data_IF_332202717533
#
_entry.id   IF_332202717533
#
_cell.length_a   1.000
_cell.length_b   1.000
_cell.length_c   1.000
_cell.angle_alpha   90.00
_cell.angle_beta   90.00
_cell.angle_gamma   90.00
#
_symmetry.space_group_name_H-M   'P 1'
#
loop_
_entity.id
_entity.type
_entity.pdbx_description
1 polymer ?
#
# COMPACT_ATOMS: atom_id res chain seq x y z
N UNK A 1 -55.93 44.36 23.53
CA UNK A 1 -56.68 43.57 23.01
C UNK A 1 -56.37 42.85 22.34
N UNK A 2 -55.86 41.40 21.89
CA UNK A 2 -56.76 40.35 22.17
C UNK A 2 -55.23 39.39 22.83
N UNK A 3 -55.61 38.50 24.20
CA UNK A 3 -54.72 36.95 24.73
C UNK A 3 -54.88 36.34 23.34
N UNK A 4 -54.23 35.00 23.20
CA UNK A 4 -54.59 33.61 23.27
C UNK A 4 -52.97 32.78 23.34
N UNK A 5 -53.11 32.72 24.26
CA UNK A 5 -51.68 31.78 24.28
C UNK A 5 -52.68 29.87 24.61
N UNK A 6 -51.92 29.23 23.60
CA UNK A 6 -52.09 27.75 23.39
C UNK A 6 -51.20 27.00 24.13
N UNK A 7 -51.20 26.20 24.93
CA UNK A 7 -50.80 25.62 25.74
C UNK A 7 -51.30 23.62 24.77
N UNK A 8 -50.89 22.80 25.06
CA UNK A 8 -51.30 21.20 24.72
C UNK A 8 -49.98 20.74 25.00
N UNK A 9 -49.42 20.06 26.12
CA UNK A 9 -48.66 19.01 26.24
C UNK A 9 -49.48 17.78 25.83
N UNK A 10 -49.61 16.89 25.41
CA UNK A 10 -49.73 15.15 25.69
C UNK A 10 -48.68 14.56 25.65
N UNK A 11 -48.66 13.45 27.19
CA UNK A 11 -47.86 12.46 27.27
C UNK A 11 -48.52 11.75 27.37
N UNK A 12 -48.34 10.12 26.72
CA UNK A 12 -48.63 9.15 26.83
C UNK A 12 -47.35 7.58 27.04
N UNK A 13 -47.30 7.44 28.33
CA UNK A 13 -46.38 6.20 28.62
C UNK A 13 -46.94 5.01 28.55
N UNK A 14 -46.01 3.79 27.62
CA UNK A 14 -46.18 2.78 27.06
C UNK A 14 -45.08 2.11 26.44
N UNK A 15 -44.27 0.92 27.17
CA UNK A 15 -44.76 0.10 28.58
C UNK A 15 -42.67 -0.58 28.92
N UNK A 16 -42.51 -1.12 29.70
CA UNK A 16 -41.15 -1.42 30.21
C UNK A 16 -41.45 -3.06 29.23
N UNK A 17 -40.10 -3.55 29.05
CA UNK A 17 -39.84 -4.80 28.77
C UNK A 17 -38.66 -5.01 29.39
N UNK A 18 -38.40 -5.83 30.16
CA UNK A 18 -37.07 -6.45 31.27
C UNK A 18 -37.17 -7.61 31.28
N UNK A 19 -35.88 -8.57 32.00
CA UNK A 19 -35.72 -9.96 32.29
C UNK A 19 -35.31 -10.82 30.81
N UNK A 20 -35.14 -11.84 30.57
CA UNK A 20 -34.08 -12.86 31.82
C UNK A 20 -32.53 -13.23 31.16
N UNK A 21 -31.50 -13.37 32.16
CA UNK A 21 -30.34 -13.73 32.09
C UNK A 21 -30.14 -15.42 31.66
N UNK A 22 -29.40 -15.52 31.01
CA UNK A 22 -28.05 -16.40 31.36
C UNK A 22 -26.56 -16.01 31.37
N UNK A 23 -25.75 -16.80 32.17
CA UNK A 23 -24.59 -16.72 32.57
C UNK A 23 -23.80 -18.37 32.44
N UNK A 24 -22.48 -18.29 31.19
CA UNK A 24 -22.03 -19.56 31.77
C UNK A 24 -20.81 -19.19 31.64
N UNK A 25 -19.93 -19.76 32.39
CA UNK A 25 -18.56 -18.99 32.70
C UNK A 25 -17.44 -20.62 33.33
N UNK A 26 -16.86 -21.21 32.51
CA UNK A 26 -15.89 -22.08 32.89
C UNK A 26 -14.86 -22.02 31.64
N UNK A 27 -13.61 -22.09 31.44
CA UNK A 27 -12.24 -22.30 32.99
C UNK A 27 -10.75 -21.82 32.38
N UNK A 28 -10.58 -21.39 33.91
CA UNK A 28 -9.07 -21.22 33.51
C UNK A 28 -8.06 -22.49 33.49
N UNK A 29 -7.32 -22.77 32.56
CA UNK A 29 -6.11 -23.78 33.13
C UNK A 29 -4.96 -23.04 32.61
N UNK A 30 -3.85 -23.37 33.18
CA UNK A 30 -2.56 -22.57 33.10
C UNK A 30 -1.76 -23.64 32.87
N UNK A 31 -0.90 -23.96 31.84
CA UNK A 31 0.27 -24.54 31.99
C UNK A 31 1.68 -24.08 31.08
N UNK A 32 2.44 -24.18 31.78
CA UNK A 32 3.33 -23.16 31.62
C UNK A 32 4.90 -23.82 31.32
N UNK A 33 5.69 -24.37 29.82
CA UNK A 33 6.58 -24.93 29.76
C UNK A 33 7.33 -25.00 27.96
N UNK A 34 8.38 -24.85 27.33
CA UNK A 34 9.89 -25.10 27.91
C UNK A 34 10.56 -24.13 27.19
N UNK A 35 11.61 -23.33 27.91
CA UNK A 35 12.88 -23.09 27.56
C UNK A 35 13.88 -24.57 26.86
N UNK A 36 14.19 -24.60 25.28
CA UNK A 36 15.30 -24.81 25.46
C UNK A 36 16.27 -24.76 24.30
N UNK A 37 17.23 -24.20 25.14
CA UNK A 37 19.04 -23.67 24.36
C UNK A 37 19.81 -24.67 23.74
N UNK A 38 20.13 -24.71 22.39
CA UNK A 38 21.37 -25.64 22.55
C UNK A 38 21.87 -24.82 21.36
N UNK A 39 23.39 -24.95 21.94
CA UNK A 39 24.63 -24.31 20.80
C UNK A 39 25.64 -25.43 20.58
N UNK A 40 26.18 -25.40 19.63
CA UNK A 40 27.49 -25.86 19.13
C UNK A 40 27.65 -25.45 17.71
N UNK A 41 28.45 -24.40 17.50
CA UNK A 41 30.26 -24.70 17.25
C UNK A 41 30.63 -25.34 15.87
N UNK A 42 31.37 -23.85 15.21
CA UNK A 42 32.71 -23.55 14.73
C UNK A 42 33.30 -25.19 14.29
N UNK A 43 33.91 -25.52 12.81
CA UNK A 43 34.96 -25.50 12.60
C UNK A 43 35.60 -24.78 10.90
N UNK A 44 37.05 -24.49 11.33
CA UNK A 44 38.15 -23.82 10.40
C UNK A 44 39.24 -24.57 9.97
N UNK A 45 39.16 -24.56 8.74
CA UNK A 45 40.48 -24.65 7.63
C UNK A 45 40.60 -23.81 6.44
N UNK A 46 41.28 -23.00 5.59
CA UNK A 46 42.07 -22.27 6.24
C UNK A 46 43.49 -22.91 4.68
N UNK A 47 43.70 -21.67 4.35
CA UNK A 47 45.19 -22.39 3.13
C UNK A 47 45.21 -22.13 1.52
N UNK A 48 45.52 -21.43 0.64
CA UNK A 48 46.36 -20.68 -0.16
C UNK A 48 46.97 -22.34 -0.87
N UNK A 49 47.12 -21.70 -2.37
CA UNK A 49 47.31 -20.66 -3.25
C UNK A 49 46.40 -20.85 -4.52
N UNK A 50 46.69 -19.92 -5.60
CA UNK A 50 48.19 -19.81 -6.46
C UNK A 50 47.82 -18.28 -7.68
N UNK A 51 48.14 -18.39 -8.61
CA UNK A 51 48.46 -17.25 -9.32
C UNK A 51 48.45 -18.00 -10.90
N UNK A 52 47.73 -16.89 -11.96
CA UNK A 52 47.82 -16.71 -12.88
C UNK A 52 47.13 -15.14 -13.30
N UNK A 53 47.91 -14.79 -14.57
CA UNK A 53 47.34 -13.16 -15.06
C UNK A 53 47.09 -13.23 -15.93
N UNK A 54 45.53 -12.78 -16.34
CA UNK A 54 45.52 -12.15 -17.76
C UNK A 54 44.64 -11.17 -18.04
N UNK A 55 44.94 -10.38 -18.67
CA UNK A 55 44.05 -8.87 -18.55
C UNK A 55 43.88 -8.23 -20.16
N UNK A 56 43.51 -7.30 -20.63
CA UNK A 56 41.95 -7.50 -19.65
C UNK A 56 40.58 -8.03 -20.61
N UNK A 57 39.97 -8.62 -20.40
CA UNK A 57 38.14 -8.54 -20.55
C UNK A 57 37.12 -7.51 -19.87
N UNK A 58 36.91 -6.69 -20.17
CA UNK A 58 35.90 -5.67 -19.23
C UNK A 58 34.98 -6.42 -18.77
N UNK A 59 34.32 -6.99 -17.28
CA UNK A 59 33.35 -7.62 -17.05
C UNK A 59 32.12 -6.60 -17.29
N UNK A 60 31.29 -6.98 -18.11
CA UNK A 60 30.17 -6.55 -17.94
C UNK A 60 29.04 -6.77 -16.83
N UNK A 61 29.18 -5.43 -15.82
CA UNK A 61 28.96 -5.52 -14.65
C UNK A 61 27.46 -5.61 -14.09
N UNK A 62 26.78 -6.84 -13.37
CA UNK A 62 25.79 -7.43 -13.75
C UNK A 62 25.20 -6.37 -12.30
N UNK A 63 24.35 -5.19 -12.71
CA UNK A 63 24.13 -4.03 -12.19
C UNK A 63 22.45 -3.57 -12.30
N UNK A 64 21.75 -4.55 -12.55
CA UNK A 64 20.85 -4.06 -13.95
C UNK A 64 19.05 -4.28 -13.76
N UNK A 65 19.22 -3.98 -12.48
CA UNK A 65 17.61 -3.98 -11.72
C UNK A 65 17.42 -2.90 -10.60
N UNK A 66 17.52 -1.33 -11.55
CA UNK A 66 17.26 -0.22 -11.03
C UNK A 66 16.91 0.74 -12.19
N UNK A 67 16.74 0.59 -12.61
CA UNK A 67 16.80 1.42 -14.28
C UNK A 67 15.65 1.88 -14.43
N UNK A 68 14.54 0.93 -14.38
CA UNK A 68 12.94 0.96 -14.62
C UNK A 68 11.99 2.27 -13.32
N UNK A 69 12.24 1.70 -12.18
CA UNK A 69 12.10 2.54 -11.30
C UNK A 69 12.57 4.04 -11.37
N UNK A 70 13.97 4.00 -11.23
CA UNK A 70 14.75 5.37 -11.26
C UNK A 70 14.10 6.16 -12.54
N UNK A 71 14.48 5.77 -13.47
CA UNK A 71 13.17 6.24 -15.20
C UNK A 71 11.83 6.91 -14.86
N UNK A 72 11.02 5.81 -14.47
CA UNK A 72 9.71 6.49 -13.73
C UNK A 72 9.54 7.20 -12.71
N UNK A 73 10.31 7.10 -11.57
CA UNK A 73 10.10 8.53 -10.90
C UNK A 73 10.67 9.84 -11.42
N UNK A 74 11.54 9.91 -12.44
CA UNK A 74 11.98 11.00 -13.07
C UNK A 74 11.04 10.97 -14.06
N UNK A 75 10.48 10.30 -14.75
CA UNK A 75 9.41 10.58 -16.33
C UNK A 75 9.01 9.23 -16.11
N UNK A 76 7.52 9.74 -15.71
CA UNK A 76 6.32 8.29 -15.76
C UNK A 76 5.91 7.84 -16.91
N UNK A 77 6.49 8.46 -18.07
CA UNK A 77 6.71 8.11 -19.38
C UNK A 77 6.94 7.07 -19.64
N UNK A 78 8.22 6.58 -19.08
CA UNK A 78 9.06 5.59 -18.98
C UNK A 78 8.39 4.20 -19.13
N UNK A 79 7.65 4.41 -18.76
CA UNK A 79 6.58 2.84 -18.91
C UNK A 79 6.17 2.43 -20.33
N UNK A 80 6.09 3.12 -21.02
CA UNK A 80 5.70 3.62 -22.48
C UNK A 80 6.54 2.39 -23.06
N UNK A 81 8.28 2.60 -22.57
CA UNK A 81 9.51 2.97 -23.52
C UNK A 81 9.89 1.17 -23.09
N UNK A 82 8.84 0.36 -22.26
CA UNK A 82 9.06 -1.13 -22.01
C UNK A 82 8.80 -2.04 -23.27
N UNK A 83 9.46 -2.19 -24.17
CA UNK A 83 9.74 -3.08 -25.23
C UNK A 83 9.10 -4.70 -24.69
N UNK A 84 9.05 -5.21 -23.94
CA UNK A 84 8.84 -6.47 -23.62
C UNK A 84 7.90 -6.49 -22.47
N UNK A 85 7.06 -7.71 -22.01
CA UNK A 85 6.15 -8.43 -21.14
C UNK A 85 5.31 -7.09 -20.37
N UNK A 86 5.15 -6.83 -19.36
CA UNK A 86 4.33 -5.86 -18.46
C UNK A 86 5.72 -4.74 -17.56
N UNK A 87 5.29 -3.52 -18.01
CA UNK A 87 5.77 -2.47 -17.25
C UNK A 87 5.56 -2.62 -15.64
N UNK A 88 4.26 -2.83 -15.74
CA UNK A 88 3.50 -2.28 -13.94
C UNK A 88 4.74 -3.23 -13.14
N UNK A 89 4.30 -4.61 -13.64
CA UNK A 89 5.00 -5.50 -12.77
C UNK A 89 6.38 -5.32 -13.06
N UNK A 90 7.29 -5.11 -13.95
CA UNK A 90 8.24 -5.16 -13.81
C UNK A 90 8.81 -3.90 -13.19
N UNK A 91 8.20 -3.08 -12.69
CA UNK A 91 8.05 -1.56 -12.11
C UNK A 91 7.60 -2.27 -10.31
N UNK A 92 7.19 -2.99 -10.26
CA UNK A 92 6.32 -3.66 -8.90
C UNK A 92 7.63 -4.19 -8.21
N UNK A 93 8.29 -5.49 -9.16
CA UNK A 93 9.14 -5.97 -8.99
C UNK A 93 10.55 -5.80 -8.39
N UNK A 94 11.02 -4.05 -9.28
CA UNK A 94 12.12 -3.48 -8.30
C UNK A 94 11.73 -2.87 -7.46
N UNK A 95 10.79 -2.18 -7.51
CA UNK A 95 9.76 -1.37 -6.48
C UNK A 95 9.97 -1.86 -4.89
N UNK A 96 9.46 -3.57 -5.13
CA UNK A 96 10.04 -4.38 -3.97
C UNK A 96 11.27 -4.15 -3.01
N UNK A 97 12.44 -3.88 -3.61
CA UNK A 97 13.47 -3.57 -3.55
C UNK A 97 14.08 -2.20 -3.39
N UNK A 98 13.25 -1.16 -4.06
CA UNK A 98 14.20 -0.16 -4.08
C UNK A 98 13.08 0.89 -3.42
N UNK A 99 12.08 0.86 -3.38
CA UNK A 99 11.14 1.32 -2.60
C UNK A 99 11.85 2.04 -1.13
N UNK A 100 11.66 3.30 -0.31
CA UNK A 100 12.51 3.27 0.97
C UNK A 100 11.46 2.92 2.18
N UNK A 101 10.07 2.49 1.31
CA UNK A 101 8.80 2.04 2.56
C UNK A 101 7.61 1.43 1.49
N UNK A 102 7.16 0.05 1.93
CA UNK A 102 6.05 0.25 1.12
C UNK A 102 4.87 -0.55 2.08
N UNK A 103 3.52 0.01 1.82
CA UNK A 103 2.71 -0.58 2.55
C UNK A 103 1.08 -0.58 2.07
N UNK A 104 0.34 -2.13 2.37
CA UNK A 104 -0.82 -2.43 1.44
C UNK A 104 -1.78 -1.45 1.86
N UNK A 105 -2.69 -0.77 0.73
CA UNK A 105 -3.42 -0.23 1.02
C UNK A 105 -5.33 -0.75 1.05
N UNK A 106 -5.55 0.30 1.97
CA UNK A 106 -7.39 -0.61 2.54
C UNK A 106 -8.23 0.52 2.84
N UNK A 107 -9.51 0.21 2.61
CA UNK A 107 -10.32 1.15 3.46
C UNK A 107 -10.13 1.98 4.47
N UNK A 108 -9.30 1.31 5.72
CA UNK A 108 -8.86 1.26 7.03
C UNK A 108 -7.72 2.42 7.20
N UNK A 109 -6.63 2.28 5.98
CA UNK A 109 -5.59 3.15 6.38
C UNK A 109 -5.42 3.89 5.34
N UNK A 110 -6.56 4.38 4.41
CA UNK A 110 -5.99 5.28 2.85
C UNK A 110 -5.73 6.98 3.98
N UNK A 111 -6.26 7.01 4.82
CA UNK A 111 -5.83 8.87 5.22
C UNK A 111 -4.45 8.29 5.84
N UNK A 112 -4.05 6.93 6.53
CA UNK A 112 -2.67 6.77 6.82
C UNK A 112 -1.55 7.07 5.32
N UNK A 113 -1.80 5.73 4.62
CA UNK A 113 -1.49 6.27 3.58
C UNK A 113 -1.12 7.41 2.36
N UNK A 114 -2.19 8.37 2.52
CA UNK A 114 -1.94 10.00 2.30
C UNK A 114 -1.31 10.59 2.86
N UNK A 115 -1.53 10.39 4.29
CA UNK A 115 -0.17 11.64 5.23
C UNK A 115 1.01 10.53 4.92
N UNK A 116 1.20 9.68 5.11
CA UNK A 116 2.68 9.17 4.79
C UNK A 116 3.20 9.51 3.18
N UNK A 117 2.42 9.35 2.26
CA UNK A 117 2.99 10.49 0.80
C UNK A 117 3.11 11.82 1.04
N UNK A 118 3.31 12.60 2.06
CA UNK A 118 3.68 13.59 2.11
C UNK A 118 5.34 13.74 2.90
N UNK A 119 5.08 13.09 3.18
CA UNK A 119 6.73 12.65 4.08
C UNK A 119 7.83 12.12 2.86
N UNK A 120 7.41 11.77 1.57
CA UNK A 120 8.42 10.98 0.69
C UNK A 120 8.10 12.10 -0.58
N UNK A 121 9.54 12.20 -0.97
CA UNK A 121 9.27 12.90 -3.03
C UNK A 121 8.34 12.25 -3.91
N UNK A 122 8.40 11.20 -3.95
CA UNK A 122 7.41 10.31 -4.74
C UNK A 122 6.41 9.45 -3.79
N UNK A 123 5.38 9.06 -4.52
CA UNK A 123 4.67 7.69 -3.87
C UNK A 123 4.16 7.42 -5.24
N UNK A 124 4.26 5.75 -5.63
CA UNK A 124 4.20 5.08 -6.96
C UNK A 124 2.79 4.10 -6.13
N UNK A 125 1.38 4.04 -6.62
CA UNK A 125 0.84 3.10 -6.51
C UNK A 125 0.61 2.10 -7.29
N UNK A 126 0.65 0.88 -7.56
CA UNK A 126 0.48 -0.22 -8.13
C UNK A 126 -0.86 -1.26 -7.26
N UNK A 127 -1.61 -1.21 -8.52
CA UNK A 127 -2.89 -2.15 -8.16
C UNK A 127 -2.91 -3.27 -8.97
N UNK A 128 -2.87 -4.68 -8.51
CA UNK A 128 -2.86 -5.90 -9.34
C UNK A 128 -1.58 -5.79 -10.18
N UNK A 129 -1.72 -6.51 -11.18
CA UNK A 129 -0.50 -6.66 -12.62
C UNK A 129 -1.36 -5.39 -13.70
N UNK A 130 -2.09 -4.71 -13.32
CA UNK A 130 -2.35 -3.80 -14.32
C UNK A 130 -3.09 -2.24 -14.37
N UNK A 131 -2.63 -2.31 -12.88
CA UNK A 131 -2.95 -0.55 -12.81
C UNK A 131 -1.76 0.02 -11.92
N UNK A 132 -1.34 1.41 -12.61
CA UNK A 132 -0.40 2.10 -11.54
C UNK A 132 -1.00 3.43 -11.42
N UNK A 133 -0.44 4.53 -10.47
CA UNK A 133 -0.49 5.40 -10.65
C UNK A 133 0.76 6.19 -9.39
N UNK A 134 0.70 7.68 -10.07
CA UNK A 134 1.33 8.24 -9.26
C UNK A 134 0.70 9.75 -8.90
N UNK A 135 0.99 10.37 -7.66
CA UNK A 135 0.10 11.62 -7.24
C UNK A 135 0.90 12.84 -7.91
N UNK A 136 -0.30 14.04 -8.32
CA UNK A 136 0.42 15.15 -8.67
C UNK A 136 0.38 15.74 -7.41
N UNK A 137 -0.61 15.95 -7.27
CA UNK A 137 -0.52 17.22 -5.43
C UNK A 137 -1.17 16.43 -4.49
N UNK A 138 -1.22 15.82 -3.55
CA UNK A 138 -1.66 15.32 -2.48
C UNK A 138 -2.56 15.99 -1.61
N UNK A 139 -2.39 17.10 -1.74
CA UNK A 139 -3.61 18.14 -1.08
C UNK A 139 -4.55 18.85 -2.35
N UNK A 140 -4.50 18.90 -3.64
CA UNK A 140 -5.67 19.18 -4.24
C UNK A 140 -6.12 17.55 -4.47
N UNK A 141 -7.63 17.48 -3.45
CA UNK A 141 -8.00 16.10 -3.59
C UNK A 141 -9.45 16.18 -3.65
N UNK A 142 -10.39 14.98 -4.04
CA UNK A 142 -11.67 15.34 -4.14
C UNK A 142 -12.27 13.98 -2.89
N UNK A 143 -13.30 14.74 -2.22
CA UNK A 143 -14.35 13.38 -1.07
C UNK A 143 -14.27 12.23 -1.81
N UNK A 144 -14.44 11.11 -1.57
CA UNK A 144 -14.71 10.19 -2.23
C UNK A 144 -15.33 9.22 -0.70
N UNK A 145 -16.74 8.95 -0.87
CA UNK A 145 -17.25 8.19 0.34
C UNK A 145 -17.12 7.08 0.08
N UNK A 146 -16.88 5.92 -0.92
CA UNK A 146 -16.41 4.44 -1.24
C UNK A 146 -15.28 4.71 -0.47
N UNK A 147 -14.38 5.29 -0.49
CA UNK A 147 -12.86 5.12 0.39
C UNK A 147 -13.09 5.91 1.31
N UNK A 148 -13.55 7.02 1.86
CA UNK A 148 -13.77 7.58 3.31
C UNK A 148 -12.80 8.98 3.29
N UNK A 149 -12.29 8.75 2.52
CA UNK A 149 -10.88 9.56 2.66
C UNK A 149 -10.81 11.06 1.44
N UNK A 150 -10.28 12.07 1.01
CA UNK A 150 -9.96 12.76 -0.05
C UNK A 150 -9.12 12.76 -0.65
N UNK A 151 -9.12 12.02 -1.83
CA UNK A 151 -8.53 11.48 -2.63
C UNK A 151 -7.83 12.43 -3.18
N UNK A 152 -5.97 12.34 -3.75
CA UNK A 152 -5.48 13.12 -4.49
C UNK A 152 -5.62 13.10 -6.01
N UNK A 153 -5.68 14.53 -7.04
CA UNK A 153 -5.02 13.90 -8.21
C UNK A 153 -3.97 13.29 -8.49
N UNK A 154 -3.97 12.37 -9.68
CA UNK A 154 -2.82 11.44 -10.35
C UNK A 154 -2.71 11.65 -11.55
N UNK A 155 -1.93 10.99 -11.60
CA UNK A 155 -1.63 10.35 -13.46
C UNK A 155 -1.16 9.01 -13.37
N UNK A 156 -1.44 8.15 -13.99
CA UNK A 156 -1.60 6.29 -14.19
C UNK A 156 -1.84 5.86 -15.42
N UNK A 157 -1.24 4.40 -15.87
CA UNK A 157 -1.52 3.55 -16.52
C UNK A 157 -2.46 2.52 -16.17
N UNK A 158 -3.67 1.91 -17.15
CA UNK A 158 -3.81 1.02 -16.90
C UNK A 158 -3.81 0.08 -18.21
N UNK A 159 -3.24 -1.56 -17.99
CA UNK A 159 -2.81 -2.29 -18.89
C UNK A 159 -4.09 -2.86 -18.93
N UNK A 160 -5.03 -3.41 -20.01
CA UNK A 160 -6.06 -4.07 -20.01
C UNK A 160 -6.18 -4.21 -21.76
N UNK A 161 -4.72 -4.78 -21.90
CA UNK A 161 -4.51 -4.70 -23.38
C UNK A 161 -2.53 -4.00 -23.82
N UNK A 162 -2.83 -2.77 -24.28
CA UNK A 162 -2.53 -1.98 -24.41
C UNK A 162 -2.28 -1.08 -22.52
N UNK A 163 -0.83 -0.13 -22.71
CA UNK A 163 -0.85 0.75 -21.39
C UNK A 163 -1.20 1.86 -22.04
N UNK A 164 -2.44 1.86 -21.41
CA UNK A 164 -3.47 3.15 -21.87
C UNK A 164 -3.20 4.49 -20.84
N UNK A 165 -2.78 5.66 -21.02
CA UNK A 165 -2.42 6.86 -19.52
C UNK A 165 -4.02 7.03 -18.84
N UNK A 166 -3.96 7.74 -17.78
CA UNK A 166 -4.57 8.03 -17.06
C UNK A 166 -4.63 9.38 -16.46
N UNK A 167 -5.36 10.70 -16.21
CA UNK A 167 -4.83 11.40 -15.41
C UNK A 167 -6.53 11.89 -14.69
N UNK A 168 -6.42 11.38 -12.98
CA UNK A 168 -7.67 11.62 -12.48
C UNK A 168 -7.72 11.24 -11.38
N UNK A 169 -8.66 11.65 -9.88
CA UNK A 169 -8.42 11.91 -8.66
C UNK A 169 -7.90 9.83 -8.55
N UNK A 170 -7.32 9.24 -7.89
CA UNK A 170 -6.97 8.10 -7.28
C UNK A 170 -8.25 7.15 -7.11
N UNK A 171 -9.07 7.47 -6.95
CA UNK A 171 -10.34 6.34 -6.78
C UNK A 171 -11.00 5.95 -7.64
N UNK A 172 -10.79 6.95 -9.20
CA UNK A 172 -11.03 6.89 -10.24
C UNK A 172 -9.67 5.75 -11.13
N UNK A 173 -9.12 6.11 -10.80
CA UNK A 173 -7.80 5.53 -11.74
C UNK A 173 -7.58 3.94 -10.88
N UNK A 174 -7.86 3.59 -9.44
CA UNK A 174 -7.56 2.15 -9.09
C UNK A 174 -8.70 1.82 -8.43
N UNK A 175 -10.24 2.53 -8.60
CA UNK A 175 -11.38 1.70 -8.46
C UNK A 175 -11.63 2.13 -6.82
N UNK A 176 -13.10 1.66 -6.38
CA UNK A 176 -13.55 0.85 -5.13
C UNK A 176 -12.30 0.59 -4.17
N UNK A 177 -12.79 0.43 -3.02
CA UNK A 177 -12.07 -0.79 -2.33
C UNK A 177 -13.27 -1.96 -2.43
N UNK A 178 -12.10 -3.15 -2.57
CA UNK A 178 -12.49 -4.32 -2.83
C UNK A 178 -11.65 -5.50 -2.74
N UNK A 179 -11.35 -6.52 -3.15
CA UNK A 179 -10.98 -7.24 -2.38
C UNK A 179 -9.01 -7.05 -3.33
N UNK A 180 -8.81 -6.47 -4.07
CA UNK A 180 -7.93 -6.71 -5.10
C UNK A 180 -6.67 -5.86 -4.06
N UNK A 181 -5.19 -6.31 -4.64
CA UNK A 181 -4.18 -5.74 -3.72
C UNK A 181 -3.91 -4.54 -4.53
N UNK A 182 -3.62 -3.36 -3.67
CA UNK A 182 -3.06 -2.31 -3.76
C UNK A 182 -2.13 -1.96 -2.86
N UNK A 183 -0.86 -1.95 -3.31
CA UNK A 183 0.03 -1.41 -2.90
C UNK A 183 0.71 0.16 -3.04
N UNK A 184 1.02 0.89 -1.71
CA UNK A 184 1.99 2.12 -2.14
C UNK A 184 3.26 1.60 -2.35
N UNK A 185 3.89 2.69 -2.99
CA UNK A 185 5.77 2.15 -2.75
C UNK A 185 5.67 3.69 -2.51
N UNK A 186 7.09 4.32 -1.50
CA UNK A 186 7.57 5.57 -1.48
C UNK A 186 9.03 5.56 -1.80
N UNK A 187 9.49 6.60 -2.19
CA UNK A 187 10.69 7.40 -2.71
C UNK A 187 11.28 8.63 -2.22
N UNK A 188 12.47 8.59 -1.98
CA UNK A 188 13.13 9.49 -1.70
C UNK A 188 14.17 10.09 -2.83
#
# INVERSE_FOLDING_TARGET
MKKLTYILAFAALVACGTEKTEKKQATVEQVATNEQTVKTETVEKVAITENKEIVPTTPLTPATKLELVSAVLADFSALEKVESGNPIVKFEEEAKTSAAFSMTITKGNIAEVLAKSKEYKKTVVVTGKHTIATFENVEECQASGAWGACMPMAKGYIKKGDLQPKKDYLNNIFGVPDKQLRTAYYFN
#
